data_IF_298094796624
#
_entry.id   IF_298094796624
#
_cell.length_a   1.000
_cell.length_b   1.000
_cell.length_c   1.000
_cell.angle_alpha   90.00
_cell.angle_beta   90.00
_cell.angle_gamma   90.00
#
_symmetry.space_group_name_H-M   'P 1'
#
loop_
_entity.id
_entity.type
_entity.pdbx_description
1 polymer ?
#
# COMPACT_ATOMS: atom_id res chain seq x y z
N UNK A 1 12.60 -14.60 -22.44
CA UNK A 1 12.86 -12.80 -22.78
C UNK A 1 13.09 -12.71 -21.65
N UNK A 2 14.75 -12.44 -21.67
CA UNK A 2 15.27 -11.78 -19.92
C UNK A 2 14.54 -11.06 -19.37
N UNK A 3 14.29 -11.12 -18.23
CA UNK A 3 13.79 -10.08 -17.76
C UNK A 3 14.80 -9.29 -16.80
N UNK A 4 15.54 -8.16 -17.60
CA UNK A 4 16.22 -7.71 -16.39
C UNK A 4 15.74 -6.57 -15.21
N UNK A 5 15.32 -6.91 -14.37
CA UNK A 5 15.29 -5.97 -13.06
C UNK A 5 15.43 -4.82 -13.22
N UNK A 6 15.74 -3.85 -14.22
CA UNK A 6 15.67 -2.46 -14.52
C UNK A 6 15.75 -1.70 -13.60
N UNK A 7 16.36 -1.40 -12.31
CA UNK A 7 16.51 -0.34 -10.98
C UNK A 7 16.11 1.33 -11.86
N UNK A 8 15.98 1.36 -12.48
CA UNK A 8 16.42 2.80 -13.47
C UNK A 8 15.65 3.99 -12.93
N UNK A 9 14.17 3.51 -12.14
CA UNK A 9 13.31 4.54 -11.89
C UNK A 9 13.89 5.15 -10.86
N UNK A 10 13.71 6.87 -10.98
CA UNK A 10 14.14 7.76 -9.85
C UNK A 10 13.03 7.40 -8.47
N UNK A 11 13.27 7.24 -7.14
CA UNK A 11 12.18 6.93 -5.92
C UNK A 11 11.91 8.45 -5.81
N UNK A 12 10.91 8.52 -5.32
CA UNK A 12 9.98 9.78 -4.96
C UNK A 12 9.98 9.85 -3.40
N UNK A 13 10.38 10.99 -2.70
CA UNK A 13 11.20 11.22 -1.28
C UNK A 13 9.50 11.16 -0.89
N UNK A 14 8.90 11.05 0.56
CA UNK A 14 8.48 11.03 1.38
C UNK A 14 7.80 12.32 1.35
N UNK A 15 6.40 12.55 1.69
CA UNK A 15 5.90 13.93 2.00
C UNK A 15 5.59 13.62 3.26
N UNK A 16 6.02 15.04 3.95
CA UNK A 16 5.13 15.37 5.30
C UNK A 16 4.16 16.16 5.37
N UNK A 17 3.22 15.38 6.20
CA UNK A 17 1.96 16.75 6.29
C UNK A 17 1.90 17.65 6.50
N UNK A 18 1.30 18.62 5.70
CA UNK A 18 1.24 20.18 5.89
C UNK A 18 1.09 20.22 6.87
N UNK A 19 1.63 20.79 7.96
CA UNK A 19 0.84 21.24 9.10
C UNK A 19 0.05 22.71 8.55
N UNK A 20 -1.70 22.30 8.79
CA UNK A 20 -2.47 23.25 9.03
C UNK A 20 -1.68 24.48 9.62
N UNK A 21 -1.55 25.64 8.78
CA UNK A 21 -0.40 26.76 9.53
C UNK A 21 -0.56 27.54 11.11
N UNK A 22 -0.06 26.68 11.58
CA UNK A 22 -0.61 26.72 13.07
C UNK A 22 -0.36 27.85 13.73
N UNK A 23 -0.95 28.55 14.12
CA UNK A 23 -1.29 29.93 14.94
C UNK A 23 0.44 29.76 15.88
N UNK A 24 0.68 30.82 16.00
CA UNK A 24 1.28 31.11 17.32
C UNK A 24 1.32 30.77 18.48
N UNK A 25 1.99 29.54 18.74
CA UNK A 25 1.47 28.78 20.63
C UNK A 25 1.36 27.48 20.48
N UNK A 26 0.89 26.95 18.95
CA UNK A 26 0.72 25.70 18.78
C UNK A 26 1.57 25.00 17.68
N UNK A 27 1.96 23.25 18.38
CA UNK A 27 2.76 22.38 18.05
C UNK A 27 1.98 21.82 16.88
N UNK A 28 1.76 21.89 15.33
CA UNK A 28 1.61 20.95 14.21
C UNK A 28 1.29 19.51 15.07
N UNK A 29 0.35 18.93 14.98
CA UNK A 29 0.00 17.91 15.29
C UNK A 29 0.83 16.98 14.46
N UNK A 30 1.84 15.96 14.22
CA UNK A 30 2.80 15.02 14.04
C UNK A 30 1.72 13.68 13.88
N UNK A 31 0.58 13.20 14.33
CA UNK A 31 0.23 11.68 14.06
C UNK A 31 -0.55 11.69 12.72
N UNK A 32 -0.36 12.63 11.85
CA UNK A 32 -0.96 12.50 11.05
C UNK A 32 -0.54 10.94 10.28
N UNK A 33 -1.13 9.84 10.02
CA UNK A 33 -0.40 8.76 9.39
C UNK A 33 -1.66 8.33 8.03
N UNK A 34 -0.16 7.62 6.99
CA UNK A 34 -0.77 7.59 5.86
C UNK A 34 -1.13 6.13 5.55
N UNK A 35 -0.98 5.53 6.24
CA UNK A 35 -1.41 3.91 6.39
C UNK A 35 -2.57 4.28 6.82
N UNK A 36 -3.78 3.16 6.35
CA UNK A 36 -5.20 3.00 7.01
C UNK A 36 -5.78 1.88 6.15
N UNK A 37 -7.60 1.80 6.23
CA UNK A 37 -8.20 1.22 6.01
C UNK A 37 -8.54 1.52 4.69
N UNK A 38 -8.46 0.50 3.58
CA UNK A 38 -9.54 0.50 2.44
C UNK A 38 -10.39 -0.54 2.52
N UNK A 39 -12.06 0.22 2.28
CA UNK A 39 -12.96 -0.75 2.30
C UNK A 39 -13.51 -0.97 0.64
N UNK A 40 -14.07 -1.57 -0.04
CA UNK A 40 -14.84 -2.20 -0.80
C UNK A 40 -16.12 -3.35 -0.95
N UNK A 41 -16.50 -2.88 -2.13
CA UNK A 41 -17.85 -3.97 -2.58
C UNK A 41 -17.27 -4.98 -3.26
N UNK A 42 -17.26 -6.41 -3.26
CA UNK A 42 -17.17 -7.35 -4.37
C UNK A 42 -18.36 -8.23 -4.78
N UNK A 43 -19.10 -7.75 -5.47
CA UNK A 43 -20.50 -8.46 -5.38
C UNK A 43 -21.09 -7.80 -4.84
N UNK A 44 -21.82 -9.07 -3.94
CA UNK A 44 -22.75 -8.50 -3.03
C UNK A 44 -21.91 -8.55 -1.50
N UNK A 45 -20.18 -8.94 -1.31
CA UNK A 45 -19.79 -8.84 -0.49
C UNK A 45 -19.12 -7.65 0.21
N UNK A 46 -18.90 -7.26 1.67
CA UNK A 46 -18.23 -6.19 1.49
C UNK A 46 -16.62 -6.81 1.66
N UNK A 47 -15.60 -5.98 1.80
CA UNK A 47 -14.26 -6.46 2.05
C UNK A 47 -13.54 -5.34 1.96
N UNK A 48 -12.19 -5.39 3.07
CA UNK A 48 -11.22 -4.59 3.25
C UNK A 48 -9.90 -4.81 3.79
N UNK A 49 -9.21 -3.96 3.07
CA UNK A 49 -7.37 -4.46 3.15
C UNK A 49 -6.80 -2.97 3.49
N UNK A 50 -5.39 -3.43 3.58
CA UNK A 50 -4.44 -2.20 4.11
C UNK A 50 -4.47 -1.34 3.21
N UNK A 51 -4.66 0.13 2.48
CA UNK A 51 -4.16 0.85 2.38
C UNK A 51 -2.80 2.20 2.59
N UNK A 52 -2.08 2.53 1.63
CA UNK A 52 -1.34 3.68 1.99
C UNK A 52 -1.66 4.70 1.14
N UNK A 53 -1.71 6.12 1.44
CA UNK A 53 -0.81 7.44 1.05
C UNK A 53 0.33 7.19 0.43
N UNK A 54 0.63 6.67 -0.77
CA UNK A 54 2.18 7.39 -1.44
C UNK A 54 1.90 8.81 -2.00
N UNK A 55 3.70 9.73 -1.21
CA UNK A 55 3.64 11.08 -2.21
C UNK A 55 3.63 10.60 -3.67
N UNK A 56 3.10 11.90 -4.09
CA UNK A 56 2.79 11.91 -5.64
C UNK A 56 2.90 13.36 -5.93
N UNK A 57 3.02 13.59 -7.33
CA UNK A 57 2.25 15.07 -7.94
C UNK A 57 0.93 15.44 -7.46
N UNK A 58 -0.15 14.23 -7.62
CA UNK A 58 -1.37 14.53 -7.58
C UNK A 58 -1.80 14.81 -6.22
N UNK A 59 -1.45 14.54 -5.52
CA UNK A 59 -1.40 14.25 -3.67
C UNK A 59 -2.69 13.70 -2.99
N UNK A 60 -2.96 12.60 -4.32
CA UNK A 60 -4.40 11.88 -4.46
C UNK A 60 -4.22 10.35 -4.66
N UNK A 61 -2.91 9.83 -4.58
CA UNK A 61 -2.50 8.03 -4.69
C UNK A 61 -2.39 7.72 -3.33
N UNK A 62 -3.19 6.18 -3.97
CA UNK A 62 -3.31 5.18 -2.73
C UNK A 62 -2.64 3.93 -3.19
N UNK A 63 -1.46 3.53 -2.61
CA UNK A 63 -1.21 2.37 -2.90
C UNK A 63 -1.89 1.13 -1.96
N UNK A 64 -2.19 0.13 -2.70
CA UNK A 64 -2.56 -1.45 -2.05
C UNK A 64 -2.14 -2.89 -2.97
N UNK A 65 -2.66 -3.72 -2.68
CA UNK A 65 -2.44 -5.16 -3.32
C UNK A 65 -3.31 -5.03 -4.87
N UNK A 66 -2.89 -5.65 -5.32
CA UNK A 66 -3.61 -5.72 -6.68
C UNK A 66 -5.07 -6.49 -6.56
N UNK A 67 -4.83 -7.99 -5.75
CA UNK A 67 -6.25 -8.36 -5.06
C UNK A 67 -6.95 -7.52 -3.89
N UNK A 68 -6.97 -6.89 -3.82
CA UNK A 68 -7.62 -5.67 -2.93
C UNK A 68 -8.52 -4.36 -4.13
N UNK A 69 -8.12 -4.45 -5.11
CA UNK A 69 -8.83 -3.90 -6.27
C UNK A 69 -9.63 -4.61 -7.63
N UNK A 70 -9.23 -5.98 -7.77
CA UNK A 70 -9.50 -6.42 -8.48
C UNK A 70 -8.84 -8.50 -8.51
N UNK A 71 -10.62 -9.27 -8.93
CA UNK A 71 -10.19 -10.64 -8.44
C UNK A 71 -9.24 -11.42 -9.32
N UNK A 72 -8.99 -10.69 -9.87
CA UNK A 72 -7.68 -11.62 -10.78
C UNK A 72 -8.54 -12.24 -12.20
N UNK A 73 -7.93 -13.47 -12.66
CA UNK A 73 -8.47 -14.08 -13.71
C UNK A 73 -9.86 -14.55 -13.66
N UNK A 74 -10.45 -14.19 -14.83
CA UNK A 74 -12.17 -14.61 -15.13
C UNK A 74 -12.95 -13.69 -13.73
N UNK A 75 -12.23 -12.68 -13.36
CA UNK A 75 -13.25 -11.92 -12.06
C UNK A 75 -13.11 -10.61 -12.57
N UNK A 76 -14.13 -9.38 -11.75
CA UNK A 76 -14.06 -8.16 -12.17
C UNK A 76 -13.60 -7.34 -10.78
N UNK A 77 -13.65 -6.06 -11.46
CA UNK A 77 -13.35 -4.92 -10.50
C UNK A 77 -14.00 -4.55 -9.45
N UNK A 78 -13.70 -4.38 -8.39
CA UNK A 78 -14.32 -4.37 -7.13
C UNK A 78 -14.70 -2.97 -7.41
N UNK A 79 -15.60 -2.56 -6.62
CA UNK A 79 -16.97 -1.18 -6.43
C UNK A 79 -16.63 -0.62 -4.89
N UNK A 80 -17.25 0.58 -4.86
CA UNK A 80 -17.62 1.67 -3.64
C UNK A 80 -16.31 1.32 -2.86
N UNK A 81 -15.31 2.05 -3.33
CA UNK A 81 -14.07 1.69 -2.47
C UNK A 81 -14.19 3.18 -1.63
N UNK A 82 -13.67 3.03 0.05
CA UNK A 82 -13.63 4.05 0.58
C UNK A 82 -12.35 4.18 1.35
N UNK A 83 -11.27 4.97 1.86
CA UNK A 83 -10.09 5.32 1.82
C UNK A 83 -10.39 5.49 3.42
N UNK A 84 -10.12 5.60 4.18
CA UNK A 84 -9.62 5.84 6.06
C UNK A 84 -8.17 5.86 6.41
N UNK A 85 -7.21 7.16 6.17
CA UNK A 85 -6.06 7.17 6.91
C UNK A 85 -6.29 6.86 8.24
N UNK A 86 -5.25 6.59 8.50
CA UNK A 86 -4.92 6.46 10.25
C UNK A 86 -6.29 6.12 11.03
N UNK A 87 -6.91 4.73 10.53
CA UNK A 87 -8.19 4.58 11.24
C UNK A 87 -7.59 3.60 12.79
N UNK A 88 -8.13 3.81 13.50
CA UNK A 88 -8.08 3.21 14.88
C UNK A 88 -9.59 3.38 15.67
N UNK A 89 -9.74 2.15 16.38
CA UNK A 89 -11.17 2.80 17.34
C UNK A 89 -9.91 3.77 18.19
N UNK A 90 -9.44 3.38 19.05
CA UNK A 90 -9.06 4.65 19.37
C UNK A 90 -7.90 5.40 19.29
N UNK A 91 -8.02 6.69 18.88
CA UNK A 91 -7.40 8.06 18.46
C UNK A 91 -6.99 7.87 16.90
N UNK A 92 -7.74 7.03 16.52
CA UNK A 92 -7.94 6.85 14.88
C UNK A 92 -8.51 7.86 14.18
N UNK A 93 -8.03 8.64 12.98
CA UNK A 93 -8.76 9.46 11.95
C UNK A 93 -10.44 8.36 11.43
N UNK A 94 -11.03 9.03 11.83
CA UNK A 94 -12.71 8.93 10.68
C UNK A 94 -12.86 9.35 9.42
N UNK A 95 -12.10 10.15 8.98
CA UNK A 95 -12.85 10.87 7.36
C UNK A 95 -12.07 9.71 6.55
N UNK A 96 -13.29 9.94 5.74
CA UNK A 96 -13.54 9.04 4.73
C UNK A 96 -13.30 9.34 3.49
N UNK A 97 -12.31 8.88 2.73
CA UNK A 97 -12.26 9.28 1.00
C UNK A 97 -12.63 8.35 0.08
N UNK A 98 -13.99 8.94 -0.74
CA UNK A 98 -14.23 8.26 -2.15
C UNK A 98 -13.13 8.27 -2.97
N UNK A 99 -12.62 6.55 -3.35
CA UNK A 99 -11.94 6.46 -4.03
C UNK A 99 -12.19 6.58 -5.86
N UNK A 100 -11.45 6.66 -6.60
CA UNK A 100 -12.06 6.65 -8.10
C UNK A 100 -11.13 5.64 -9.03
N UNK A 101 -10.07 6.10 -9.78
CA UNK A 101 -9.85 5.41 -10.96
C UNK A 101 -8.38 4.54 -10.25
N UNK A 102 -9.06 2.87 -10.24
CA UNK A 102 -8.38 2.07 -9.52
C UNK A 102 -7.04 1.74 -10.95
N UNK A 103 -5.77 1.34 -10.80
CA UNK A 103 -4.86 0.70 -12.23
C UNK A 103 -4.30 -0.82 -11.19
N UNK A 104 -4.57 -1.81 -11.66
CA UNK A 104 -3.51 -3.04 -11.60
C UNK A 104 -2.82 -2.92 -12.71
N UNK A 105 -1.27 -4.28 -12.66
CA UNK A 105 -1.44 -5.37 -13.88
C UNK A 105 -2.27 -5.77 -14.67
N UNK A 106 -2.04 -5.74 -15.75
CA UNK A 106 -2.69 -6.71 -17.33
C UNK A 106 -2.40 -8.07 -16.86
N UNK A 107 -1.23 -7.90 -16.68
CA UNK A 107 -0.85 -9.63 -16.35
C UNK A 107 -1.63 -10.17 -14.90
N UNK A 108 -1.79 -9.26 -14.04
CA UNK A 108 -2.70 -9.30 -12.92
C UNK A 108 -4.27 -9.92 -13.55
N UNK A 109 -4.69 -8.80 -13.89
CA UNK A 109 -5.96 -9.26 -14.64
C UNK A 109 -6.05 -10.62 -15.28
N UNK A 110 -5.38 -10.90 -16.05
CA UNK A 110 -5.18 -11.88 -17.16
C UNK A 110 -5.39 -13.59 -16.33
N UNK A 111 -4.14 -13.64 -15.73
CA UNK A 111 -3.57 -14.42 -14.77
C UNK A 111 -3.55 -15.25 -13.87
N UNK A 112 -3.80 -13.56 -12.92
CA UNK A 112 -3.70 -14.28 -11.48
C UNK A 112 -4.68 -15.25 -11.02
N UNK A 113 -4.55 -15.84 -9.82
CA UNK A 113 -5.06 -17.13 -9.33
C UNK A 113 -5.39 -16.38 -7.42
N UNK A 114 -6.56 -15.58 -7.11
CA UNK A 114 -6.65 -14.94 -5.84
C UNK A 114 -7.33 -15.84 -5.34
N UNK A 115 -7.69 -17.26 -5.17
CA UNK A 115 -8.29 -18.15 -4.85
C UNK A 115 -6.86 -18.78 -4.11
N UNK A 116 -5.86 -18.88 -4.71
CA UNK A 116 -4.62 -19.80 -4.10
C UNK A 116 -3.51 -18.87 -4.72
N UNK A 117 -3.12 -17.96 -4.47
CA UNK A 117 -2.17 -16.77 -4.60
C UNK A 117 -0.48 -17.70 -4.38
N UNK A 118 -0.09 -18.08 -5.69
CA UNK A 118 1.43 -18.87 -5.60
C UNK A 118 2.43 -17.75 -5.52
N UNK A 119 4.10 -17.76 -5.25
CA UNK A 119 4.80 -16.67 -6.17
C UNK A 119 4.95 -16.67 -6.92
N UNK A 120 4.14 -16.98 -8.31
CA UNK A 120 4.36 -16.31 -9.32
C UNK A 120 2.92 -15.18 -9.44
N UNK A 121 2.32 -15.15 -8.65
CA UNK A 121 1.50 -14.13 -8.82
C UNK A 121 1.89 -12.89 -8.21
N UNK A 122 2.67 -13.03 -6.88
CA UNK A 122 3.17 -11.96 -6.25
C UNK A 122 3.69 -10.67 -7.04
N UNK A 123 4.45 -11.45 -8.24
CA UNK A 123 5.12 -9.99 -8.49
C UNK A 123 4.17 -8.77 -9.40
N UNK A 124 3.03 -9.19 -9.74
CA UNK A 124 2.01 -8.63 -10.27
C UNK A 124 0.99 -8.30 -9.27
N UNK A 125 1.26 -8.26 -7.91
CA UNK A 125 0.07 -8.23 -6.56
C UNK A 125 0.26 -7.02 -5.93
N UNK A 126 0.17 -5.77 -7.01
CA UNK A 126 0.50 -4.35 -6.81
C UNK A 126 -0.71 -3.70 -7.55
N UNK A 127 -1.39 -2.85 -6.72
CA UNK A 127 -2.08 -2.01 -7.10
C UNK A 127 -2.48 -0.50 -6.50
N UNK A 128 -2.95 0.49 -7.57
CA UNK A 128 -2.60 1.83 -7.32
C UNK A 128 -4.50 2.02 -7.30
N UNK A 129 -4.96 3.19 -7.02
CA UNK A 129 -5.93 3.86 -7.04
C UNK A 129 -6.29 5.14 -6.01
N UNK A 130 -6.44 6.29 -7.00
CA UNK A 130 -6.85 7.74 -7.19
C UNK A 130 -8.03 8.19 -6.53
N UNK A 131 -8.17 9.28 -5.33
CA UNK A 131 -9.00 9.73 -4.67
C UNK A 131 -9.61 10.28 -5.49
N UNK A 132 -11.41 9.93 -5.64
CA UNK A 132 -12.58 10.48 -6.61
C UNK A 132 -12.21 12.14 -7.31
N UNK A 133 -12.42 12.55 -7.88
CA UNK A 133 -12.70 14.00 -8.18
C UNK A 133 -13.91 14.30 -8.01
N UNK A 134 -14.94 13.23 -7.20
CA UNK A 134 -15.83 13.86 -7.20
C UNK A 134 -15.99 14.44 -5.40
N UNK A 135 -15.10 13.81 -5.00
CA UNK A 135 -14.43 14.56 -3.72
C UNK A 135 -13.95 16.01 -3.59
N UNK A 136 -14.36 17.35 -2.68
CA UNK A 136 -14.38 18.52 -2.90
C UNK A 136 -12.68 18.89 -2.64
N UNK A 137 -12.27 19.68 -3.61
CA UNK A 137 -10.68 20.19 -4.00
C UNK A 137 -10.43 20.18 -2.48
N UNK A 138 -10.74 21.06 -1.43
CA UNK A 138 -10.14 21.05 -0.18
C UNK A 138 -9.82 19.36 0.55
N UNK A 139 -10.43 18.06 0.63
CA UNK A 139 -10.33 17.03 0.73
C UNK A 139 -9.48 16.49 -0.37
N UNK A 140 -9.47 17.19 -1.32
CA UNK A 140 -8.91 16.21 -2.62
C UNK A 140 -7.44 15.87 -2.69
N UNK A 141 -6.71 16.25 -1.64
CA UNK A 141 -5.31 15.99 -1.32
C UNK A 141 -5.00 15.27 0.30
N UNK A 142 -5.57 14.24 0.30
CA UNK A 142 -5.22 13.27 1.80
C UNK A 142 -3.49 13.45 1.42
N UNK A 143 -2.84 13.30 0.87
CA UNK A 143 -1.32 13.75 1.06
C UNK A 143 -0.83 14.70 1.97
N UNK A 144 -1.13 15.55 1.50
CA UNK A 144 -1.39 17.19 2.33
C UNK A 144 -1.53 17.20 3.47
N UNK A 145 -2.77 16.23 4.47
CA UNK A 145 -3.12 16.30 5.21
C UNK A 145 -2.60 15.25 6.38
N UNK A 146 -2.52 14.28 6.02
CA UNK A 146 -1.77 12.89 6.34
C UNK A 146 -0.35 12.26 6.45
N UNK A 147 0.20 13.28 5.47
CA UNK A 147 1.70 13.06 4.33
C UNK A 147 1.46 11.71 3.68
N UNK A 148 2.55 11.37 2.86
CA UNK A 148 2.87 10.77 2.04
C UNK A 148 3.64 9.44 2.32
N UNK A 149 3.51 8.14 2.05
CA UNK A 149 5.14 7.48 2.20
C UNK A 149 6.20 7.66 1.24
N UNK A 150 7.51 8.09 0.88
CA UNK A 150 8.04 7.89 -0.27
C UNK A 150 8.30 6.94 -1.31
N UNK A 151 8.43 6.35 -2.67
CA UNK A 151 8.23 5.64 -3.04
C UNK A 151 9.31 4.64 -3.66
N UNK A 152 9.70 3.25 -3.86
CA UNK A 152 11.26 3.18 -4.29
C UNK A 152 12.22 3.47 -4.06
N UNK A 153 12.80 3.38 -2.77
CA UNK A 153 14.05 4.09 -2.09
C UNK A 153 15.35 3.28 -2.48
N UNK A 154 14.88 1.85 -2.23
CA UNK A 154 15.84 0.74 -1.80
C UNK A 154 15.78 -0.03 -2.61
N UNK A 155 15.87 -0.54 -4.34
CA UNK A 155 15.28 -1.77 -4.64
C UNK A 155 16.21 -3.03 -4.53
N UNK A 156 17.77 -3.17 -4.24
CA UNK A 156 18.88 -3.27 -4.65
C UNK A 156 19.13 -4.34 -2.94
N UNK A 157 19.53 -5.68 -2.36
CA UNK A 157 19.81 -6.18 -1.36
C UNK A 157 18.84 -6.43 -0.35
N UNK A 158 18.91 -6.59 0.83
CA UNK A 158 17.92 -6.67 2.51
C UNK A 158 18.32 -4.95 2.89
N UNK A 159 16.70 -5.11 3.35
CA UNK A 159 16.63 -3.80 4.08
C UNK A 159 15.67 -3.95 5.07
N UNK A 160 16.06 -3.36 6.25
CA UNK A 160 14.43 -3.23 7.23
C UNK A 160 13.72 -2.50 6.84
N UNK A 161 12.39 -3.26 7.27
CA UNK A 161 11.11 -2.35 7.13
C UNK A 161 10.31 -2.49 8.09
N UNK A 162 9.54 -1.49 8.34
CA UNK A 162 8.33 -1.52 9.54
C UNK A 162 7.11 -1.80 8.33
N UNK A 163 6.57 -2.73 8.83
CA UNK A 163 5.08 -3.33 8.15
C UNK A 163 4.20 -2.98 9.25
N UNK A 164 3.21 -2.51 8.13
CA UNK A 164 1.62 -1.52 9.18
C UNK A 164 0.54 -2.02 8.62
N UNK A 165 -0.67 -3.06 9.12
CA UNK A 165 -1.77 -3.64 8.78
C UNK A 165 -2.99 -3.77 9.69
N UNK A 166 -3.83 -3.78 8.75
CA UNK A 166 -5.05 -4.21 9.53
C UNK A 166 -5.91 -5.66 9.30
N UNK A 167 -5.04 -6.54 10.64
CA UNK A 167 -5.54 -7.95 10.23
C UNK A 167 -6.88 -8.22 10.65
N UNK A 168 -7.40 -9.25 10.62
CA UNK A 168 -8.79 -9.58 10.51
C UNK A 168 -9.04 -9.64 12.40
N UNK A 169 -7.58 -10.39 12.59
CA UNK A 169 -7.56 -10.90 14.05
C UNK A 169 -5.99 -10.03 14.61
N UNK A 170 -6.46 -9.22 15.64
CA UNK A 170 -7.42 -8.77 16.55
C UNK A 170 -7.98 -7.42 15.70
N UNK A 171 -9.18 -6.71 16.40
CA UNK A 171 -10.02 -6.27 15.95
C UNK A 171 -11.07 -6.32 15.31
N UNK A 172 -11.03 -7.40 13.85
CA UNK A 172 -11.61 -7.15 12.48
C UNK A 172 -11.55 -6.31 11.80
N UNK A 173 -10.47 -6.06 11.26
CA UNK A 173 -9.69 -4.95 10.40
C UNK A 173 -9.72 -3.49 10.99
N UNK A 174 -9.74 -3.25 12.35
CA UNK A 174 -9.97 -2.23 13.24
C UNK A 174 -8.62 -1.92 13.32
N UNK A 175 -8.22 -2.78 14.15
CA UNK A 175 -7.09 -2.52 15.63
C UNK A 175 -5.37 -2.56 14.13
N UNK A 176 -5.00 -1.73 14.15
CA UNK A 176 -3.67 -1.59 13.14
C UNK A 176 -2.51 -2.39 13.97
N UNK A 177 -2.23 -3.42 13.37
CA UNK A 177 -0.81 -3.75 14.12
C UNK A 177 0.15 -3.62 13.50
N UNK A 178 1.49 -3.36 13.50
CA UNK A 178 2.83 -3.28 12.76
C UNK A 178 3.94 -4.76 13.52
N UNK A 179 4.58 -4.81 12.32
CA UNK A 179 6.12 -5.42 12.94
C UNK A 179 7.63 -4.94 12.12
N UNK A 180 8.65 -5.06 13.08
CA UNK A 180 9.64 -4.68 12.28
C UNK A 180 10.26 -5.81 11.81
N UNK A 181 11.25 -6.05 10.67
CA UNK A 181 11.46 -6.81 10.40
C UNK A 181 12.69 -6.71 9.39
N UNK A 182 13.71 -7.61 9.08
CA UNK A 182 14.70 -7.49 8.06
C UNK A 182 13.54 -8.52 6.71
N UNK A 183 13.82 -7.80 5.63
CA UNK A 183 13.68 -7.91 3.99
C UNK A 183 14.76 -8.22 3.34
N UNK A 184 14.33 -9.90 2.50
CA UNK A 184 14.97 -10.10 1.68
C UNK A 184 14.74 -10.39 0.61
N UNK A 185 15.56 -10.50 -0.64
CA UNK A 185 14.59 -11.34 -2.00
C UNK A 185 14.57 -12.27 -2.47
N UNK A 186 13.82 -12.75 -2.78
CA UNK A 186 13.13 -14.24 -3.10
C UNK A 186 14.09 -14.60 -4.91
N UNK A 187 14.28 -16.08 -4.76
CA UNK A 187 15.50 -16.52 -5.34
C UNK A 187 14.50 -16.55 -6.56
N UNK A 188 15.53 -16.68 -8.17
CA UNK A 188 17.18 -16.91 -7.93
C UNK A 188 17.82 -16.13 -7.57
N UNK A 189 19.07 -16.05 -6.31
CA UNK A 189 20.10 -15.68 -6.18
C UNK A 189 19.63 -13.92 -5.82
N UNK A 190 18.87 -14.00 -5.21
CA UNK A 190 18.60 -12.63 -4.48
C UNK A 190 17.89 -11.31 -5.60
N UNK A 191 18.03 -11.67 -7.05
CA UNK A 191 17.56 -11.18 -8.04
C UNK A 191 16.44 -11.52 -8.14
N UNK A 192 15.36 -12.26 -7.57
CA UNK A 192 13.86 -12.10 -8.10
C UNK A 192 12.68 -10.74 -7.89
N UNK A 193 11.44 -11.01 -8.09
CA UNK A 193 10.53 -10.07 -8.31
C UNK A 193 9.54 -10.20 -6.88
N UNK A 194 10.13 -10.55 -6.20
CA UNK A 194 9.58 -11.04 -4.61
C UNK A 194 10.41 -10.98 -3.88
N UNK A 195 9.77 -9.83 -2.31
CA UNK A 195 10.16 -9.85 -1.23
C UNK A 195 9.57 -10.61 -0.41
N UNK A 196 10.75 -11.21 0.76
CA UNK A 196 10.78 -11.98 1.82
C UNK A 196 10.58 -11.36 3.18
N UNK A 197 9.79 -11.26 3.98
CA UNK A 197 9.89 -10.85 5.39
C UNK A 197 9.74 -11.99 6.28
N UNK A 198 10.57 -12.41 7.43
CA UNK A 198 10.53 -13.31 7.89
C UNK A 198 9.97 -13.14 9.37
N UNK A 199 9.91 -13.80 10.22
CA UNK A 199 9.07 -13.31 11.77
C UNK A 199 8.02 -12.29 12.29
N UNK A 200 7.47 -11.86 11.21
CA UNK A 200 6.23 -11.04 11.41
C UNK A 200 4.78 -11.90 10.98
N UNK A 201 3.82 -11.79 11.67
CA UNK A 201 2.77 -12.70 10.82
C UNK A 201 1.54 -12.01 11.62
N UNK A 202 0.51 -12.51 11.13
CA UNK A 202 -0.75 -12.08 11.93
C UNK A 202 -1.53 -12.93 11.76
N UNK A 203 -1.91 -13.06 13.24
CA UNK A 203 -3.02 -14.55 13.55
C UNK A 203 -3.87 -14.77 12.57
N UNK A 204 -4.67 -13.51 12.17
CA UNK A 204 -5.68 -13.72 10.84
C UNK A 204 -5.12 -12.78 10.04
N UNK A 205 -4.77 -12.58 8.92
CA UNK A 205 -3.89 -11.91 7.83
C UNK A 205 -5.52 -11.23 7.12
N UNK A 206 -6.16 -11.69 7.10
CA UNK A 206 -7.15 -11.44 6.08
C UNK A 206 -7.48 -9.57 6.47
N UNK A 207 -7.33 -9.07 5.67
CA UNK A 207 -7.16 -7.23 5.23
C UNK A 207 -5.93 -6.69 6.04
N UNK A 208 -4.76 -7.46 6.45
CA UNK A 208 -3.68 -6.74 5.98
C UNK A 208 -3.10 -6.63 4.60
N UNK A 209 -3.61 -7.33 3.93
CA UNK A 209 -3.20 -6.91 2.12
C UNK A 209 -3.44 -5.77 2.37
N UNK A 210 -2.43 -5.59 1.15
CA UNK A 210 -1.97 -4.03 0.89
C UNK A 210 -1.00 -3.37 1.83
N UNK A 211 -0.78 -3.87 2.84
CA UNK A 211 0.28 -3.11 4.15
C UNK A 211 1.66 -2.71 3.24
N UNK A 212 2.36 -1.95 3.95
CA UNK A 212 3.22 -1.11 3.10
C UNK A 212 4.53 -1.66 4.18
N UNK A 213 5.87 -1.88 3.17
CA UNK A 213 6.61 -2.17 3.45
C UNK A 213 7.32 -1.04 3.64
N UNK A 214 7.71 -0.31 4.93
CA UNK A 214 8.45 1.12 5.07
C UNK A 214 9.71 1.10 5.50
N UNK A 215 10.41 1.42 4.48
CA UNK A 215 12.47 1.67 4.99
C UNK A 215 12.48 2.85 5.23
N UNK A 216 13.42 3.49 6.62
CA UNK A 216 13.67 4.74 6.88
C UNK A 216 11.87 5.01 7.93
N UNK A 217 11.65 4.18 8.32
CA UNK A 217 10.24 4.74 8.90
C UNK A 217 10.62 6.06 10.22
N UNK A 218 9.92 6.61 10.20
CA UNK A 218 10.06 7.89 11.04
C UNK A 218 8.67 7.70 12.28
N UNK A 219 9.04 7.28 13.25
CA UNK A 219 7.74 7.05 14.48
C UNK A 219 7.11 8.61 14.52
N UNK A 220 7.82 9.20 14.37
CA UNK A 220 7.16 10.96 14.87
C UNK A 220 6.05 11.26 13.90
N UNK A 221 6.35 11.42 12.65
CA UNK A 221 5.58 10.98 11.38
C UNK A 221 4.67 10.19 10.85
N UNK A 222 5.04 8.59 10.94
CA UNK A 222 4.71 7.76 10.68
C UNK A 222 4.71 7.39 8.88
N UNK A 223 5.92 8.25 8.94
CA UNK A 223 6.15 7.89 7.13
C UNK A 223 7.90 7.35 6.74
N UNK A 224 7.32 6.55 5.79
CA UNK A 224 8.84 5.87 5.29
C UNK A 224 9.18 5.78 4.30
N UNK A 225 9.52 5.32 3.54
CA UNK A 225 9.98 4.45 1.86
C UNK A 225 9.31 3.43 1.63
N UNK A 226 7.99 3.29 1.19
CA UNK A 226 7.46 2.13 0.58
C UNK A 226 8.18 1.54 -0.30
N UNK A 227 8.67 0.28 0.31
CA UNK A 227 9.45 -0.96 -0.97
C UNK A 227 8.60 -1.93 -1.12
N UNK A 228 7.43 -2.29 -0.72
CA UNK A 228 6.82 -3.08 -1.16
C UNK A 228 5.28 -3.45 -0.13
N UNK A 229 4.62 -3.83 -1.08
CA UNK A 229 3.07 -4.41 -0.28
C UNK A 229 2.70 -5.56 0.23
N UNK A 230 2.30 -5.55 1.31
CA UNK A 230 1.54 -7.09 1.50
C UNK A 230 0.40 -7.54 0.65
N UNK A 231 1.47 -8.65 0.20
CA UNK A 231 0.73 -9.79 -1.05
C UNK A 231 -0.17 -11.24 -0.51
N UNK A 232 0.96 -11.84 -0.06
CA UNK A 232 0.71 -13.51 0.35
C UNK A 232 1.30 -13.51 1.45
N UNK A 233 0.69 -14.48 2.87
CA UNK A 233 0.58 -15.26 3.77
C UNK A 233 0.69 -16.74 3.59
N UNK A 234 2.01 -17.06 3.14
CA UNK A 234 2.40 -18.55 2.91
C UNK A 234 1.85 -19.22 4.29
N UNK A 235 0.92 -20.21 4.30
CA UNK A 235 1.17 -20.79 5.85
C UNK A 235 2.31 -21.32 6.74
N UNK A 236 3.18 -21.25 6.00
CA UNK A 236 4.68 -21.84 6.61
C UNK A 236 5.66 -20.67 7.12
N UNK A 237 5.98 -20.53 8.49
CA UNK A 237 7.03 -19.66 8.50
C UNK A 237 6.90 -18.80 9.43
N UNK A 238 5.62 -17.89 9.44
CA UNK A 238 5.53 -16.53 9.83
C UNK A 238 6.26 -15.54 8.64
N UNK A 239 6.03 -16.12 7.63
CA UNK A 239 6.85 -15.28 6.05
C UNK A 239 5.61 -14.50 5.72
N UNK A 240 5.86 -13.20 5.29
CA UNK A 240 5.17 -12.45 4.45
C UNK A 240 5.26 -12.55 2.94
N UNK A 241 5.08 -12.22 2.02
CA UNK A 241 5.79 -11.88 0.74
C UNK A 241 4.77 -10.62 -0.28
N UNK A 242 6.01 -9.74 -0.91
CA UNK A 242 6.05 -8.43 -1.44
C UNK A 242 6.04 -8.64 -3.02
N UNK A 243 5.46 -7.76 -3.78
CA UNK A 243 5.74 -7.72 -4.95
C UNK A 243 7.28 -6.79 -5.01
N UNK A 244 8.35 -7.25 -5.38
CA UNK A 244 9.99 -5.78 -5.75
C UNK A 244 8.88 -4.80 -6.58
N UNK A 245 9.57 -3.97 -6.07
CA UNK A 245 9.23 -2.65 -6.86
C UNK A 245 10.56 -2.54 -8.17
N UNK A 246 9.45 -2.37 -9.29
CA UNK A 246 10.85 -2.14 -10.37
C UNK A 246 10.16 -0.93 -11.51
N UNK A 247 10.58 -0.84 -12.46
CA UNK A 247 10.48 -0.10 -13.31
C UNK A 247 9.02 -0.15 -14.18
N UNK A 248 8.27 -1.69 -13.81
CA UNK A 248 7.19 -1.43 -14.40
C UNK A 248 5.75 -1.38 -13.52
N UNK A 249 6.68 -1.39 -12.02
CA UNK A 249 5.43 -0.80 -11.15
C UNK A 249 5.78 0.46 -11.08
N UNK A 250 7.20 1.11 -11.16
CA UNK A 250 7.04 2.94 -11.25
C UNK A 250 6.39 3.26 -12.28
N UNK A 251 6.17 2.35 -13.71
CA UNK A 251 5.05 3.31 -14.46
C UNK A 251 3.78 2.74 -14.07
N UNK A 252 3.13 1.44 -13.38
CA UNK A 252 2.03 1.61 -13.32
C UNK A 252 1.27 3.02 -12.20
N UNK A 253 2.35 3.05 -11.03
CA UNK A 253 2.57 4.44 -10.22
C UNK A 253 2.00 5.69 -10.88
N UNK A 254 3.13 5.94 -11.88
CA UNK A 254 3.12 7.13 -12.70
C UNK A 254 1.79 7.91 -13.28
N UNK A 255 1.13 6.21 -14.21
CA UNK A 255 0.05 6.39 -15.09
C UNK A 255 -1.09 6.32 -13.92
N UNK A 256 -1.39 5.81 -12.54
CA UNK A 256 -2.31 6.19 -11.26
C UNK A 256 -2.29 7.13 -11.24
N UNK A 257 -1.23 7.60 -10.92
CA UNK A 257 -0.77 9.59 -10.71
C UNK A 257 -1.55 10.25 -11.52
N UNK A 258 -1.64 10.17 -12.84
CA UNK A 258 -2.04 11.09 -13.96
C UNK A 258 -3.52 10.58 -13.75
N UNK A 259 -4.17 9.58 -13.43
CA UNK A 259 -5.54 9.98 -12.98
C UNK A 259 -6.26 10.78 -11.95
N UNK A 260 -4.96 11.07 -10.71
CA UNK A 260 -5.27 11.82 -9.67
C UNK A 260 -5.03 13.37 -10.04
N UNK A 261 -4.46 13.86 -11.91
CA UNK A 261 -4.64 15.02 -12.15
C UNK A 261 -6.19 15.31 -12.85
N UNK A 262 -6.68 14.49 -13.16
CA UNK A 262 -8.09 14.98 -13.95
C UNK A 262 -8.95 15.12 -12.90
#
# INVERSE_FOLDING_TARGET
MDKEITTTFHSVPPAVPLGLKTRSGFNPDSSARPTGLLFFVNGEKQGACTASLVNSSSKKLVMTAAHCLHGGSGSGWYTKFMFVPNASPSGGNTQMYAMGTARVFTDWINNANTQSLSVYDVPNDIGFISVSSVMPDYLGKPVEVFGGHGFGHSNLGSFTARIVGYPKNPGNNKDPQSCVTKVETLYPFNMGDVLKASGCSFVDAHGASGSPWLELYDENTGIGWANGVLSAVPSQEHTLLSPRFNDRVYKLYNEANNDGLQ
#
